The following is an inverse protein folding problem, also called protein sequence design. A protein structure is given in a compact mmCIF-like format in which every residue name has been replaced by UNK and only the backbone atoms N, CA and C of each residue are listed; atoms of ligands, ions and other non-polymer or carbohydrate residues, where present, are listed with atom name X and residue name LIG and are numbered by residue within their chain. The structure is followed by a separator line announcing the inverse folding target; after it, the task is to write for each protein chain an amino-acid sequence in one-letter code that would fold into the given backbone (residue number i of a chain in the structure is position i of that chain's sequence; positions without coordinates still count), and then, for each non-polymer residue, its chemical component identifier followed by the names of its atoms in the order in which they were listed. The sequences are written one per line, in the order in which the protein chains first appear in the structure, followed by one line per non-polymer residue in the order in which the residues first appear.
data_IF_175369577316
#
_entry.id   IF_175369577316
#
_cell.length_a   1.000
_cell.length_b   1.000
_cell.length_c   1.000
_cell.angle_alpha   90.00
_cell.angle_beta   90.00
_cell.angle_gamma   90.00
#
_symmetry.space_group_name_H-M   'P 1'
#
loop_
_entity.id
_entity.type
_entity.pdbx_description
1 polymer ?
#
# COMPACT_ATOMS: atom_id res chain seq x y z
N UNK A 1 52.88 -38.92 40.75
CA UNK A 1 52.22 -39.60 39.14
C UNK A 1 50.76 -38.78 39.19
N UNK A 2 50.29 -38.34 37.97
CA UNK A 2 49.23 -37.05 37.82
C UNK A 2 47.79 -38.16 37.70
N UNK A 3 46.54 -37.25 38.02
CA UNK A 3 45.37 -37.24 37.40
C UNK A 3 44.73 -35.66 38.28
N UNK A 4 45.04 -35.05 36.80
CA UNK A 4 43.73 -35.33 35.75
C UNK A 4 42.60 -34.73 36.03
N UNK A 5 42.68 -33.62 35.40
CA UNK A 5 41.00 -32.75 35.25
C UNK A 5 40.18 -32.85 34.31
N UNK A 6 39.16 -33.27 34.97
CA UNK A 6 37.79 -33.51 34.17
C UNK A 6 36.57 -32.73 34.63
N UNK A 7 36.59 -31.36 33.88
CA UNK A 7 36.01 -30.66 33.77
C UNK A 7 34.59 -31.08 33.05
N UNK A 8 33.58 -31.52 33.94
CA UNK A 8 32.13 -31.48 33.31
C UNK A 8 31.31 -30.35 32.76
N UNK A 9 31.67 -29.89 31.84
CA UNK A 9 30.95 -28.96 30.95
C UNK A 9 29.23 -29.77 30.64
N UNK A 10 28.20 -29.73 31.34
CA UNK A 10 27.09 -30.03 30.82
C UNK A 10 26.65 -29.40 29.98
N UNK A 11 26.92 -29.37 28.46
CA UNK A 11 26.34 -28.93 27.55
C UNK A 11 25.23 -29.22 26.98
N UNK A 12 24.54 -28.45 27.97
CA UNK A 12 22.80 -28.79 26.95
C UNK A 12 21.95 -28.13 26.42
N UNK A 13 22.47 -28.67 24.98
CA UNK A 13 21.85 -27.61 24.05
C UNK A 13 20.60 -27.51 24.76
N UNK A 14 20.12 -25.88 24.42
CA UNK A 14 18.85 -25.53 25.03
C UNK A 14 17.80 -26.24 24.30
N UNK A 15 16.84 -26.91 24.91
CA UNK A 15 16.06 -27.60 24.55
C UNK A 15 14.87 -26.48 23.78
N UNK A 16 14.87 -25.54 24.39
CA UNK A 16 14.21 -24.08 24.14
C UNK A 16 14.57 -23.27 23.01
N UNK A 17 15.85 -23.54 22.47
CA UNK A 17 16.49 -23.05 20.97
C UNK A 17 16.25 -23.76 20.37
N UNK A 18 16.15 -25.14 20.22
CA UNK A 18 15.67 -25.79 19.62
C UNK A 18 13.99 -26.03 19.18
N UNK A 19 13.48 -25.48 20.32
CA UNK A 19 11.99 -25.49 19.73
C UNK A 19 11.74 -23.87 19.44
N UNK A 20 12.72 -23.33 19.34
CA UNK A 20 12.73 -21.53 18.73
C UNK A 20 12.98 -21.92 17.45
N UNK A 21 14.22 -22.42 17.45
CA UNK A 21 14.83 -22.85 15.48
C UNK A 21 14.12 -24.16 14.73
N UNK A 22 13.31 -24.84 15.47
CA UNK A 22 13.06 -25.60 14.52
C UNK A 22 11.66 -25.74 15.06
N UNK A 23 10.40 -25.13 14.49
CA UNK A 23 8.85 -25.53 14.56
C UNK A 23 8.54 -26.80 14.41
N UNK A 24 7.92 -27.07 15.48
CA UNK A 24 7.42 -28.37 15.14
C UNK A 24 6.13 -28.72 14.41
N UNK A 25 6.24 -29.60 13.76
CA UNK A 25 5.54 -29.99 12.54
C UNK A 25 3.81 -29.46 12.85
N UNK A 26 3.57 -28.64 12.58
CA UNK A 26 1.81 -28.26 12.67
C UNK A 26 1.04 -29.15 12.80
N UNK A 27 0.35 -29.17 13.92
CA UNK A 27 -0.70 -30.40 13.93
C UNK A 27 -2.10 -29.78 13.46
N UNK A 28 -2.46 -30.52 12.47
CA UNK A 28 -3.79 -30.26 11.86
C UNK A 28 -4.73 -29.55 12.24
N UNK A 29 -5.29 -29.54 13.28
CA UNK A 29 -5.63 -28.39 14.33
C UNK A 29 -5.38 -27.06 14.49
N UNK A 30 -3.95 -27.06 13.92
CA UNK A 30 -3.56 -25.66 13.86
C UNK A 30 -3.84 -24.66 12.63
N UNK A 31 -3.66 -25.65 11.89
CA UNK A 31 -3.50 -25.60 10.15
C UNK A 31 -4.95 -24.96 9.75
N UNK A 32 -5.70 -25.35 10.24
CA UNK A 32 -7.42 -24.38 10.26
C UNK A 32 -7.69 -23.30 10.60
N UNK A 33 -7.09 -23.01 11.38
CA UNK A 33 -7.50 -21.52 12.32
C UNK A 33 -6.52 -20.53 11.06
N UNK A 34 -5.18 -21.07 11.53
CA UNK A 34 -4.06 -20.49 10.36
C UNK A 34 -4.60 -20.55 8.90
N UNK A 35 -5.46 -21.28 8.33
CA UNK A 35 -5.69 -20.79 6.74
C UNK A 35 -6.85 -20.08 7.26
N UNK A 36 -8.15 -20.16 8.37
CA UNK A 36 -9.21 -19.09 8.39
C UNK A 36 -8.73 -17.75 8.09
N UNK A 37 -7.75 -17.85 9.38
CA UNK A 37 -6.95 -16.61 9.35
C UNK A 37 -6.22 -15.58 8.28
N UNK A 38 -5.69 -16.58 7.64
CA UNK A 38 -5.00 -16.24 6.36
C UNK A 38 -6.20 -15.68 5.26
N UNK A 39 -7.31 -16.69 5.37
CA UNK A 39 -8.54 -16.33 3.56
C UNK A 39 -9.24 -15.18 4.48
N UNK A 40 -9.27 -14.59 5.95
CA UNK A 40 -9.83 -13.68 6.01
C UNK A 40 -9.08 -12.40 5.48
N UNK A 41 -7.48 -12.41 6.07
CA UNK A 41 -6.49 -11.38 5.15
C UNK A 41 -6.67 -11.05 3.79
N UNK A 42 -6.72 -12.36 3.21
CA UNK A 42 -6.65 -12.31 1.84
C UNK A 42 -8.24 -11.22 1.44
N UNK A 43 -8.56 -12.13 1.95
CA UNK A 43 -10.65 -11.02 1.25
C UNK A 43 -10.28 -9.66 1.89
N UNK A 44 -9.71 -9.33 2.72
CA UNK A 44 -9.67 -8.01 3.25
C UNK A 44 -8.91 -7.29 2.02
N UNK A 45 -7.73 -7.67 1.62
CA UNK A 45 -6.58 -7.28 0.99
C UNK A 45 -7.47 -7.05 -0.23
N UNK A 46 -8.44 -7.87 -1.16
CA UNK A 46 -8.94 -8.10 -1.91
C UNK A 46 -9.65 -6.68 -2.32
N UNK A 47 -10.74 -6.92 -1.07
CA UNK A 47 -11.52 -5.70 -1.06
C UNK A 47 -11.36 -4.05 -0.70
N UNK A 48 -9.78 -4.44 -0.13
CA UNK A 48 -9.43 -2.90 0.08
C UNK A 48 -8.47 -2.56 -1.24
N UNK A 49 -8.12 -3.52 -2.22
CA UNK A 49 -7.69 -3.13 -3.26
C UNK A 49 -8.72 -2.83 -4.32
N UNK A 50 -9.42 -3.35 -4.35
CA UNK A 50 -11.04 -3.46 -5.47
C UNK A 50 -11.50 -1.94 -5.19
N UNK A 51 -11.49 -1.41 -3.86
CA UNK A 51 -11.92 -0.10 -2.99
C UNK A 51 -10.94 0.70 -3.66
N UNK A 52 -9.60 0.49 -3.44
CA UNK A 52 -8.59 1.30 -3.98
C UNK A 52 -9.11 1.70 -5.79
N UNK A 53 -8.73 1.08 -6.35
CA UNK A 53 -8.86 0.75 -7.53
C UNK A 53 -10.00 1.61 -8.15
N UNK A 54 -11.27 1.24 -7.34
CA UNK A 54 -12.54 1.96 -7.75
C UNK A 54 -12.40 3.48 -7.48
N UNK A 55 -11.94 3.57 -6.62
CA UNK A 55 -11.23 5.75 -6.06
C UNK A 55 -10.39 6.02 -7.29
N UNK A 56 -9.46 5.20 -7.61
CA UNK A 56 -8.67 5.56 -8.51
C UNK A 56 -9.17 6.23 -9.83
N UNK A 57 -10.57 4.83 -10.25
CA UNK A 57 -11.42 5.28 -11.53
C UNK A 57 -12.14 6.71 -11.42
N UNK A 58 -13.12 6.81 -10.22
CA UNK A 58 -13.84 7.92 -10.27
C UNK A 58 -12.75 9.23 -10.03
N UNK A 59 -11.82 9.02 -9.06
CA UNK A 59 -10.94 10.67 -9.17
C UNK A 59 -10.60 10.74 -10.70
N UNK A 60 -9.89 9.52 -11.76
CA UNK A 60 -9.56 10.06 -13.02
C UNK A 60 -10.96 11.29 -13.81
N UNK A 61 -11.92 10.15 -13.54
CA UNK A 61 -13.17 10.58 -14.75
C UNK A 61 -13.62 11.70 -13.81
N UNK A 62 -13.74 12.33 -12.67
CA UNK A 62 -13.92 13.65 -12.27
C UNK A 62 -12.84 14.94 -12.76
N UNK A 63 -11.44 14.56 -12.97
CA UNK A 63 -10.39 15.13 -13.46
C UNK A 63 -11.11 15.32 -14.89
N UNK A 64 -11.04 14.17 -15.96
CA UNK A 64 -11.37 14.25 -17.23
C UNK A 64 -12.54 15.51 -17.37
N UNK A 65 -13.55 15.24 -16.70
CA UNK A 65 -14.88 16.47 -16.59
C UNK A 65 -14.57 17.59 -16.49
N UNK A 66 -13.71 17.68 -15.55
CA UNK A 66 -13.17 18.94 -14.93
C UNK A 66 -12.41 19.76 -16.08
N UNK A 67 -11.40 18.81 -16.97
CA UNK A 67 -10.62 19.23 -17.94
C UNK A 67 -11.82 19.55 -19.31
N UNK A 68 -12.29 18.73 -19.44
CA UNK A 68 -13.24 19.06 -20.43
C UNK A 68 -14.36 20.27 -20.29
N UNK A 69 -14.79 20.85 -18.88
CA UNK A 69 -15.23 21.56 -18.58
C UNK A 69 -14.13 23.04 -18.65
N UNK A 70 -13.43 23.18 -18.35
CA UNK A 70 -12.14 24.33 -18.90
C UNK A 70 -12.07 24.08 -19.81
N UNK A 71 -11.88 23.60 -20.75
CA UNK A 71 -11.80 23.61 -22.62
C UNK A 71 -12.47 24.28 -22.87
N UNK A 72 -14.25 23.52 -22.33
CA UNK A 72 -15.38 24.58 -23.17
C UNK A 72 -15.44 26.26 -22.18
N UNK A 73 -14.64 25.91 -21.64
CA UNK A 73 -14.74 27.29 -20.90
C UNK A 73 -13.93 28.74 -21.44
N UNK A 74 -12.55 27.80 -21.39
CA UNK A 74 -11.62 28.40 -22.77
C UNK A 74 -12.35 28.85 -24.39
N UNK A 75 -12.57 27.97 -24.66
CA UNK A 75 -13.22 28.12 -26.26
C UNK A 75 -14.22 29.48 -25.75
N UNK A 76 -14.86 29.48 -25.20
CA UNK A 76 -16.09 30.67 -24.90
C UNK A 76 -15.66 31.85 -24.72
N UNK A 77 -14.42 31.75 -23.56
CA UNK A 77 -13.56 32.71 -23.47
C UNK A 77 -12.95 33.49 -24.78
N UNK A 78 -12.27 32.39 -25.59
CA UNK A 78 -12.12 32.84 -26.98
C UNK A 78 -13.19 33.48 -27.93
N UNK A 79 -13.87 33.28 -27.76
CA UNK A 79 -15.35 33.57 -28.88
C UNK A 79 -15.56 34.61 -28.50
N UNK A 80 -15.81 35.27 -26.74
CA UNK A 80 -16.03 36.52 -26.43
C UNK A 80 -14.61 37.53 -26.69
N UNK A 81 -13.28 36.88 -26.90
CA UNK A 81 -11.95 37.86 -26.75
C UNK A 81 -12.11 39.53 -27.01
N UNK A 82 -13.10 39.66 -28.10
CA UNK A 82 -13.26 40.95 -28.95
C UNK A 82 -13.70 41.89 -28.14
N UNK A 83 -14.99 41.22 -27.06
CA UNK A 83 -15.68 42.46 -26.56
C UNK A 83 -14.78 43.04 -25.50
N UNK A 84 -13.29 42.73 -24.80
CA UNK A 84 -12.79 43.32 -24.19
C UNK A 84 -11.52 43.65 -24.21
N UNK A 85 -11.27 44.79 -22.95
CA UNK A 85 -9.63 45.49 -23.91
C UNK A 85 -8.66 44.08 -23.61
N UNK A 86 -8.12 44.03 -24.12
CA UNK A 86 -6.21 43.27 -24.25
C UNK A 86 -5.87 42.77 -22.98
N UNK A 87 -5.31 41.93 -22.29
CA UNK A 87 -5.05 42.24 -21.13
C UNK A 87 -3.36 42.36 -20.58
N UNK A 88 -2.85 42.75 -21.84
CA UNK A 88 -1.54 43.09 -21.93
C UNK A 88 -1.57 44.94 -21.74
N UNK A 89 -2.95 45.18 -22.42
CA UNK A 89 -2.99 46.60 -21.60
C UNK A 89 -3.47 47.18 -19.96
N UNK A 90 -4.68 45.76 -19.92
CA UNK A 90 -4.44 45.88 -18.20
C UNK A 90 -3.41 45.87 -17.62
N UNK A 91 -2.58 44.93 -17.67
CA UNK A 91 -1.27 44.96 -16.95
C UNK A 91 -0.33 45.86 -16.71
N UNK A 92 -0.63 46.59 -17.98
CA UNK A 92 0.64 47.84 -17.83
C UNK A 92 1.49 47.58 -18.70
N UNK A 93 1.82 46.32 -19.48
CA UNK A 93 2.54 46.07 -20.26
C UNK A 93 2.49 47.00 -21.76
N UNK A 94 3.67 47.60 -22.22
CA UNK A 94 3.63 48.45 -23.49
C UNK A 94 4.15 47.98 -24.32
#
# INVERSE_FOLDING_TARGET
MASGAGSSRDESFPAELRKKLFKSPVVEGDRLLESSDNLTLMNQLQIQHSLEMARKAVEKEQLEKRLKQLRLKLTAMSEDNWRYQPVEKLIGQH
#
